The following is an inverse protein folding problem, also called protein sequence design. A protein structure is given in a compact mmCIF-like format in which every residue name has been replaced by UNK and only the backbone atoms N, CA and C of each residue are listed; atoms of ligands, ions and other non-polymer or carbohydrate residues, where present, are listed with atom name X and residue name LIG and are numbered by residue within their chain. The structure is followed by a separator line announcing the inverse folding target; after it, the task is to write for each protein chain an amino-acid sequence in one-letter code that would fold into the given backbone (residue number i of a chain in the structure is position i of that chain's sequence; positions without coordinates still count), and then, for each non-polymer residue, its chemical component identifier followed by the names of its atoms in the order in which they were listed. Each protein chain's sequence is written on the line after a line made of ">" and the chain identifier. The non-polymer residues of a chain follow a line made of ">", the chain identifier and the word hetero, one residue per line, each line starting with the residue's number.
data_IF_020159482503
#
_entry.id   IF_020159482503
#
_cell.length_a   1.000
_cell.length_b   1.000
_cell.length_c   1.000
_cell.angle_alpha   90.00
_cell.angle_beta   90.00
_cell.angle_gamma   90.00
#
_symmetry.space_group_name_H-M   'P 1'
#
loop_
_entity.id
_entity.type
_entity.pdbx_description
1 polymer ?
#
# COMPACT_ATOMS: atom_id res chain seq x y z
N UNK A 1 -21.78 -2.85 -0.46
CA UNK A 1 -21.03 -3.20 -1.68
C UNK A 1 -21.69 -2.84 -2.51
N UNK A 2 -20.92 -1.84 -3.57
CA UNK A 2 -21.54 -1.62 -4.48
C UNK A 2 -21.62 -2.88 -5.60
N UNK A 3 -22.51 -2.69 -6.65
CA UNK A 3 -22.89 -3.18 -7.76
C UNK A 3 -21.83 -3.21 -8.60
N UNK A 4 -20.58 -2.33 -8.48
CA UNK A 4 -20.11 -2.01 -9.56
C UNK A 4 -18.32 -2.35 -9.40
N UNK A 5 -18.52 -3.04 -7.89
CA UNK A 5 -17.11 -3.32 -7.21
C UNK A 5 -16.26 -3.93 -8.16
N UNK A 6 -17.06 -4.96 -9.11
CA UNK A 6 -16.32 -5.76 -10.17
C UNK A 6 -15.67 -5.32 -11.50
N UNK A 7 -16.00 -3.69 -11.17
CA UNK A 7 -15.52 -3.15 -13.09
C UNK A 7 -14.37 -2.68 -12.89
N UNK A 8 -13.23 -3.12 -13.66
CA UNK A 8 -11.92 -2.99 -14.14
C UNK A 8 -11.43 -1.34 -13.57
N UNK A 9 -12.69 -0.08 -14.14
CA UNK A 9 -11.69 1.13 -13.42
C UNK A 9 -13.09 1.40 -12.64
N UNK A 10 -13.63 0.39 -11.43
CA UNK A 10 -14.43 1.49 -10.52
C UNK A 10 -13.56 1.73 -9.46
N UNK A 11 -13.50 2.41 -8.13
CA UNK A 11 -13.33 2.63 -7.35
C UNK A 11 -12.85 1.68 -5.69
N UNK A 12 -11.85 2.00 -5.62
CA UNK A 12 -11.50 1.70 -4.20
C UNK A 12 -11.45 2.23 -3.00
N UNK A 13 -11.61 1.67 -1.28
CA UNK A 13 -11.07 2.61 -0.77
C UNK A 13 -9.82 2.79 -0.78
N UNK A 14 -9.92 4.40 0.11
CA UNK A 14 -8.34 5.29 -0.19
C UNK A 14 -8.27 5.85 1.60
N UNK A 15 -6.72 5.80 1.45
CA UNK A 15 -6.10 6.76 2.75
C UNK A 15 -5.44 7.51 2.38
N UNK A 16 -5.62 8.75 2.43
CA UNK A 16 -4.41 9.76 2.37
C UNK A 16 -3.34 9.79 2.87
N UNK A 17 -2.30 10.14 2.12
CA UNK A 17 -0.77 9.91 2.90
C UNK A 17 -0.68 10.28 3.96
N UNK A 18 -1.46 11.76 4.45
CA UNK A 18 -1.21 12.34 5.42
C UNK A 18 -2.07 10.98 6.68
N UNK A 19 -3.00 11.11 6.43
CA UNK A 19 -3.60 9.79 6.92
C UNK A 19 -3.00 8.81 7.44
N UNK A 20 -2.10 8.16 6.03
CA UNK A 20 -1.35 6.80 6.41
C UNK A 20 -0.68 6.93 7.46
N UNK A 21 0.30 8.41 7.38
CA UNK A 21 1.20 8.51 8.50
C UNK A 21 0.99 8.61 10.06
N UNK A 22 -0.85 9.20 10.34
CA UNK A 22 -1.00 9.24 11.50
C UNK A 22 -1.22 7.90 11.68
N UNK A 23 -1.69 6.93 10.94
CA UNK A 23 -2.02 5.42 11.19
C UNK A 23 -0.59 4.84 11.60
N UNK A 24 0.58 5.07 11.06
CA UNK A 24 1.13 4.06 11.21
C UNK A 24 2.14 4.57 12.39
N UNK A 25 2.20 5.61 13.33
CA UNK A 25 2.19 6.22 13.98
C UNK A 25 1.70 5.92 15.59
N UNK A 26 -0.04 5.97 15.05
CA UNK A 26 -0.54 5.06 16.56
C UNK A 26 -0.74 3.67 17.26
N UNK A 27 0.09 3.50 17.79
CA UNK A 27 0.57 1.78 17.79
C UNK A 27 -1.38 0.94 17.98
N UNK A 28 -2.65 1.47 18.15
CA UNK A 28 -3.46 0.72 17.87
C UNK A 28 -3.67 0.39 16.84
N UNK A 29 -3.80 1.32 15.68
CA UNK A 29 -4.18 1.60 14.39
C UNK A 29 -3.32 0.25 13.60
N UNK A 30 -2.32 0.12 13.78
CA UNK A 30 -1.04 -1.03 13.08
C UNK A 30 -1.06 -1.44 11.99
N UNK A 31 -1.45 -0.64 11.18
CA UNK A 31 -1.67 -0.74 9.59
C UNK A 31 -0.80 -1.37 8.79
N UNK A 32 -0.98 -2.83 8.23
CA UNK A 32 0.03 -3.42 7.33
C UNK A 32 -0.43 -2.91 6.05
N UNK A 33 1.01 -2.31 5.79
CA UNK A 33 1.33 -1.44 4.15
C UNK A 33 2.07 -2.79 3.33
N UNK A 34 1.51 -2.63 1.89
CA UNK A 34 2.08 -3.95 1.24
C UNK A 34 2.07 -2.59 -0.47
N UNK A 35 3.55 -2.93 -0.95
CA UNK A 35 4.16 -2.29 -1.68
C UNK A 35 4.34 -3.12 -3.21
N UNK A 36 3.40 -2.74 -3.56
CA UNK A 36 3.08 -3.79 -5.29
C UNK A 36 3.94 -2.28 -6.31
N UNK A 37 4.55 -1.91 -5.80
CA UNK A 37 5.60 -1.56 -7.21
C UNK A 37 6.64 -2.66 -7.74
N UNK A 38 7.62 -1.92 -8.52
CA UNK A 38 8.42 -3.19 -8.97
C UNK A 38 9.72 -2.92 -8.38
N UNK A 39 10.65 -3.78 -7.99
CA UNK A 39 11.25 -4.00 -7.07
C UNK A 39 12.92 -2.54 -7.63
N UNK A 40 12.45 -2.24 -8.69
CA UNK A 40 13.19 -1.06 -8.32
C UNK A 40 12.93 0.17 -7.87
N UNK A 41 11.53 0.64 -7.91
CA UNK A 41 10.62 1.64 -7.73
C UNK A 41 10.94 1.19 -6.20
N UNK A 42 10.59 0.12 -5.34
CA UNK A 42 11.23 -0.35 -3.87
C UNK A 42 12.46 0.15 -3.46
N UNK A 43 13.29 0.19 -3.97
CA UNK A 43 14.48 0.08 -3.78
C UNK A 43 15.06 1.79 -3.87
N UNK A 44 13.85 2.46 -4.46
CA UNK A 44 14.41 3.86 -4.80
C UNK A 44 13.83 4.89 -3.15
N UNK A 45 12.87 3.99 -2.63
CA UNK A 45 12.83 4.61 -1.95
C UNK A 45 11.01 4.11 -1.00
N UNK A 46 10.55 3.78 -0.27
CA UNK A 46 9.36 3.22 0.34
C UNK A 46 9.22 3.23 1.89
N UNK A 47 7.91 3.11 2.18
CA UNK A 47 7.76 3.24 3.30
C UNK A 47 7.92 2.50 4.79
N UNK A 48 8.27 2.82 5.12
CA UNK A 48 9.27 1.99 6.52
C UNK A 48 7.97 0.98 6.93
N UNK A 49 8.62 -0.28 7.70
CA UNK A 49 7.84 -0.99 7.26
C UNK A 49 6.90 -2.00 6.45
N UNK A 50 7.01 -1.17 5.25
CA UNK A 50 6.40 -1.93 4.73
C UNK A 50 6.53 -3.04 3.73
N UNK A 51 5.91 -4.27 3.24
CA UNK A 51 6.27 -5.58 2.76
C UNK A 51 6.15 -5.19 1.30
N UNK A 52 6.97 -5.47 0.66
CA UNK A 52 7.34 -5.57 -0.88
C UNK A 52 6.79 -6.56 -1.77
N UNK A 53 5.53 -6.76 -2.39
CA UNK A 53 4.95 -7.88 -3.11
C UNK A 53 4.70 -7.48 -4.63
N UNK A 54 5.29 -7.67 -5.98
CA UNK A 54 5.34 -7.02 -6.71
C UNK A 54 3.51 -7.19 -7.11
N UNK A 55 2.93 -6.77 -7.94
CA UNK A 55 1.82 -6.70 -8.46
C UNK A 55 1.57 -7.86 -9.35
N UNK A 56 2.90 -9.02 -9.63
CA UNK A 56 2.53 -9.76 -10.83
C UNK A 56 2.74 -10.81 -10.32
N UNK A 57 3.19 -11.01 -8.86
CA UNK A 57 3.59 -11.93 -7.65
C UNK A 57 2.55 -11.92 -6.53
N UNK A 58 1.44 -10.72 -6.60
CA UNK A 58 0.28 -11.02 -5.56
C UNK A 58 -0.44 -11.56 -5.27
N UNK A 59 -1.02 -12.07 -6.40
CA UNK A 59 -2.24 -13.24 -6.12
C UNK A 59 -1.46 -14.76 -6.14
N UNK A 60 -0.42 -14.81 -6.37
CA UNK A 60 0.37 -16.34 -5.81
C UNK A 60 1.04 -16.06 -4.67
N UNK A 61 1.34 -14.93 -3.96
CA UNK A 61 1.55 -15.02 -2.41
C UNK A 61 0.60 -14.65 -1.54
N UNK A 62 -0.30 -13.69 -1.57
CA UNK A 62 -1.41 -13.43 -0.81
C UNK A 62 -1.70 -14.23 0.55
N UNK A 63 -1.83 -15.61 0.51
CA UNK A 63 -2.41 -16.91 0.71
C UNK A 63 -0.79 -16.45 2.13
N UNK A 64 0.08 -16.56 1.64
CA UNK A 64 1.48 -16.68 2.11
C UNK A 64 2.20 -15.78 3.12
N UNK A 65 1.38 -14.55 3.06
CA UNK A 65 1.76 -13.47 4.03
C UNK A 65 1.03 -13.51 5.18
N UNK A 66 0.05 -13.73 5.65
CA UNK A 66 0.12 -14.51 6.66
C UNK A 66 -0.94 -12.94 7.46
N UNK A 67 -1.54 -12.34 6.66
CA UNK A 67 -1.84 -10.47 6.73
C UNK A 67 -3.16 -11.08 7.69
N UNK A 68 -3.35 -10.44 8.77
CA UNK A 68 -4.43 -10.13 9.67
C UNK A 68 -5.62 -9.40 9.20
N UNK A 69 -6.71 -10.26 9.67
CA UNK A 69 -7.93 -9.55 8.45
C UNK A 69 -8.24 -8.36 9.32
N UNK A 70 -8.59 -8.94 11.01
CA UNK A 70 -9.06 -7.30 11.74
C UNK A 70 -7.91 -6.06 11.66
N UNK A 71 -6.88 -6.05 10.58
CA UNK A 71 -6.11 -4.85 10.92
C UNK A 71 -6.31 -4.05 9.40
N UNK A 72 -6.25 -2.88 8.83
CA UNK A 72 -6.50 -1.99 7.98
C UNK A 72 -5.08 -2.48 6.84
N UNK A 73 -5.28 -3.19 5.77
CA UNK A 73 -4.20 -3.22 4.89
C UNK A 73 -4.11 -2.07 3.79
N UNK A 74 -3.42 -1.64 3.78
CA UNK A 74 -3.03 -0.61 2.38
C UNK A 74 -1.81 -0.88 1.64
N UNK A 75 -2.53 -1.10 0.10
CA UNK A 75 -1.98 -1.45 -0.69
C UNK A 75 -1.19 -0.15 -1.61
N UNK A 76 0.27 -0.13 -2.06
CA UNK A 76 1.02 1.00 -2.15
C UNK A 76 1.58 0.98 -3.65
N UNK A 77 0.98 1.72 -4.73
CA UNK A 77 1.90 1.57 -5.64
C UNK A 77 2.71 3.55 -6.43
N UNK A 78 2.67 3.68 -7.32
CA UNK A 78 3.82 4.93 -8.03
C UNK A 78 2.10 6.04 -7.66
N UNK A 79 1.44 5.60 -8.48
CA UNK A 79 0.07 6.42 -8.53
C UNK A 79 -1.31 6.45 -8.30
N UNK A 80 -1.32 4.85 -7.61
CA UNK A 80 -2.52 4.22 -6.86
C UNK A 80 -3.46 3.57 -8.07
N UNK A 81 -2.46 3.09 -9.43
CA UNK A 81 -3.30 2.21 -10.50
C UNK A 81 -3.05 0.79 -10.18
N UNK A 82 -1.78 0.59 -9.85
CA UNK A 82 -1.69 -1.05 -9.77
C UNK A 82 -2.07 -1.68 -8.49
N UNK A 83 -2.29 -0.57 -7.42
CA UNK A 83 -3.17 -0.72 -6.09
C UNK A 83 -4.60 -1.30 -6.51
N UNK A 84 -5.14 -0.95 -7.47
CA UNK A 84 -6.71 -1.06 -7.36
C UNK A 84 -6.85 -2.50 -7.34
N UNK A 85 -6.00 -3.62 -8.48
CA UNK A 85 -6.20 -4.74 -8.24
C UNK A 85 -5.85 -5.41 -7.08
N UNK A 86 -4.88 -5.09 -6.73
CA UNK A 86 -4.42 -5.30 -5.05
C UNK A 86 -5.55 -5.38 -4.49
N UNK A 87 -6.35 -4.56 -4.32
CA UNK A 87 -7.03 -4.13 -2.81
C UNK A 87 -8.31 -5.18 -3.26
N UNK A 88 -8.74 -5.49 -4.37
CA UNK A 88 -9.72 -5.88 -4.84
C UNK A 88 -9.53 -7.64 -4.59
N UNK A 89 -8.32 -7.59 -5.24
CA UNK A 89 -7.87 -8.79 -4.49
C UNK A 89 -8.30 -9.49 -2.83
N UNK A 90 -7.61 -8.81 -2.46
CA UNK A 90 -7.32 -8.66 -0.46
C UNK A 90 -9.00 -8.69 -0.39
N UNK A 91 -9.81 -7.93 -1.24
CA UNK A 91 -11.36 -7.89 -0.54
C UNK A 91 -11.97 -8.99 -0.74
N UNK A 92 -11.40 -9.95 -2.41
CA UNK A 92 -11.99 -11.58 -2.44
C UNK A 92 -11.35 -12.34 -0.97
N UNK A 93 -10.07 -12.18 -0.72
CA UNK A 93 -9.88 -13.21 0.24
C UNK A 93 -10.57 -12.82 1.51
N UNK A 94 -11.36 -11.77 1.82
CA UNK A 94 -11.91 -11.57 2.76
C UNK A 94 -11.34 -10.59 4.01
N UNK A 95 -10.78 -9.72 3.10
CA UNK A 95 -9.67 -8.68 3.65
C UNK A 95 -10.64 -7.33 3.40
N UNK A 96 -12.00 -7.02 4.63
CA UNK A 96 -12.79 -6.27 4.46
C UNK A 96 -12.12 -4.56 4.23
N UNK A 97 -10.82 -4.47 5.03
CA UNK A 97 -10.12 -3.53 6.13
C UNK A 97 -9.25 -3.33 5.03
N UNK A 98 -9.20 -3.40 3.91
CA UNK A 98 -8.33 -3.14 2.35
C UNK A 98 -8.63 -2.00 1.89
N UNK A 99 -7.49 -1.13 1.52
CA UNK A 99 -7.77 -0.12 0.93
C UNK A 99 -6.11 0.17 0.30
N UNK A 100 -6.03 1.94 -0.34
CA UNK A 100 -4.96 1.80 -0.93
C UNK A 100 -4.40 3.26 -1.15
N UNK A 101 -3.40 3.93 -1.07
CA UNK A 101 -2.91 4.91 -0.62
C UNK A 101 -3.18 6.08 -1.56
N UNK A 102 -3.96 7.01 -1.13
CA UNK A 102 -4.34 7.99 -2.54
C UNK A 102 -3.18 8.84 -3.19
N UNK A 103 -3.31 8.57 -4.26
CA UNK A 103 -2.35 9.38 -4.94
C UNK A 103 -0.58 8.56 -5.14
N UNK A 104 -0.76 7.53 -4.11
CA UNK A 104 0.43 6.50 -4.23
C UNK A 104 1.56 7.30 -3.61
N UNK A 105 2.84 6.71 -4.19
CA UNK A 105 3.71 6.87 -3.43
C UNK A 105 4.39 8.79 -4.06
N UNK A 106 4.05 8.99 -5.14
CA UNK A 106 3.57 10.41 -5.41
C UNK A 106 3.07 11.25 -4.38
N UNK A 107 1.85 11.06 -4.29
CA UNK A 107 1.26 11.66 -2.67
C UNK A 107 1.97 11.83 -1.79
N UNK A 108 2.80 10.78 -1.31
CA UNK A 108 3.32 10.37 0.01
C UNK A 108 4.47 11.49 -0.29
N UNK A 109 5.16 11.42 -1.56
CA UNK A 109 6.68 11.70 -1.67
C UNK A 109 6.45 13.72 -1.60
N UNK A 110 5.15 14.01 -2.41
CA UNK A 110 4.53 15.58 -2.19
C UNK A 110 4.10 16.09 -0.79
N UNK A 111 3.90 15.25 0.07
CA UNK A 111 3.70 15.59 1.23
C UNK A 111 4.75 15.63 2.84
N UNK A 112 6.17 15.09 1.44
CA UNK A 112 7.30 15.01 2.03
C UNK A 112 7.34 14.12 3.50
N UNK A 113 6.81 13.17 3.05
CA UNK A 113 6.61 12.11 4.41
C UNK A 113 7.77 11.28 4.04
N UNK A 114 8.44 10.69 5.15
CA UNK A 114 9.71 9.67 5.15
C UNK A 114 9.55 8.86 4.11
N UNK A 115 10.72 8.17 3.82
CA UNK A 115 10.89 7.11 2.49
C UNK A 115 12.44 6.03 3.73
N UNK A 116 12.63 5.02 3.03
CA UNK A 116 14.01 4.31 3.46
C UNK A 116 14.17 3.47 2.15
N UNK A 117 15.16 3.17 1.74
CA UNK A 117 15.52 2.39 0.98
C UNK A 117 17.05 2.74 0.49
N UNK A 118 17.82 1.45 -0.79
CA UNK A 118 18.99 1.46 -0.45
C UNK A 118 19.61 2.86 -1.35
N UNK A 119 18.58 2.65 -2.10
CA UNK A 119 19.08 4.39 -3.23
C UNK A 119 18.94 5.38 -2.12
N UNK A 120 18.30 5.40 -0.78
CA UNK A 120 18.48 6.89 -0.41
C UNK A 120 19.41 7.18 1.19
N UNK A 121 20.30 5.81 0.86
CA UNK A 121 21.45 6.11 1.89
C UNK A 121 22.17 7.35 1.89
N UNK A 122 22.36 7.37 2.94
CA UNK A 122 22.66 8.82 3.13
C UNK A 122 22.15 9.97 2.90
N UNK A 123 21.16 9.97 2.60
CA UNK A 123 20.30 10.71 2.77
C UNK A 123 19.05 11.05 3.74
N UNK A 124 19.99 11.08 4.38
CA UNK A 124 18.55 11.14 5.73
C UNK A 124 17.99 12.42 5.39
N UNK A 125 18.23 13.05 4.79
CA UNK A 125 17.69 13.34 4.91
C UNK A 125 17.35 13.97 4.70
N UNK A 126 17.05 13.45 4.29
CA UNK A 126 16.64 14.25 3.90
C UNK A 126 16.17 14.19 4.30
#
# INVERSE_FOLDING_TARGET
>A
MGLFWWLPFGKVPEVSAKRLDVMRKDSSARPQIIDVRTSAEWRSGHIAGAIHVPITEFGSRIASLQLDRTRPIIAICRSAHRSIPAVRLLQRHGFQKACQLQGGMLAWRQAELPVEGDGCSGSPAR
#
